data_IF_785756904538
#
_entry.id   IF_785756904538
#
_cell.length_a   1.000
_cell.length_b   1.000
_cell.length_c   1.000
_cell.angle_alpha   90.00
_cell.angle_beta   90.00
_cell.angle_gamma   90.00
#
_symmetry.space_group_name_H-M   'P 1'
#
loop_
_entity.id
_entity.type
_entity.pdbx_description
1 polymer ?
#
# COMPACT_ATOMS: atom_id res chain seq x y z
N UNK A 1 -1.92 -17.31 13.31
CA UNK A 1 -1.89 -17.34 11.95
C UNK A 1 -2.51 -16.08 11.96
N UNK A 2 -1.95 -15.05 11.10
CA UNK A 2 -2.24 -13.88 11.06
C UNK A 2 -3.24 -13.92 9.79
N UNK A 3 -4.20 -13.39 10.00
CA UNK A 3 -5.23 -12.48 9.00
C UNK A 3 -5.70 -11.29 8.75
N UNK A 4 -6.54 -11.27 7.77
CA UNK A 4 -6.74 -9.89 7.09
C UNK A 4 -7.13 -8.59 7.88
N UNK A 5 -8.19 -9.83 9.16
CA UNK A 5 -8.52 -8.61 10.32
C UNK A 5 -7.46 -8.24 11.06
N UNK A 6 -6.13 -8.48 10.86
CA UNK A 6 -5.20 -8.25 11.53
C UNK A 6 -4.54 -6.81 10.41
N UNK A 7 -4.46 -6.74 10.12
CA UNK A 7 -4.45 -5.84 8.99
C UNK A 7 -5.52 -4.22 9.30
N UNK A 8 -4.04 -2.96 9.00
CA UNK A 8 -5.09 -2.32 9.43
C UNK A 8 -4.36 -1.64 7.44
N UNK A 9 -5.17 -1.11 6.84
CA UNK A 9 -5.06 -0.56 5.07
C UNK A 9 -5.65 0.80 5.27
N UNK A 10 -4.78 1.75 3.89
CA UNK A 10 -5.12 3.34 3.99
C UNK A 10 -4.52 3.64 2.40
N UNK A 11 -5.41 4.25 1.82
CA UNK A 11 -4.27 4.58 0.71
C UNK A 11 -4.38 6.31 0.76
N UNK A 12 -3.60 6.31 -0.18
CA UNK A 12 -3.07 7.75 -0.69
C UNK A 12 -3.71 7.77 -2.30
N UNK A 13 -4.37 8.81 -2.61
CA UNK A 13 -5.03 8.95 -4.65
C UNK A 13 -4.48 10.06 -5.06
N UNK A 14 -3.96 10.16 -5.89
CA UNK A 14 -3.39 11.47 -6.56
C UNK A 14 -4.21 11.74 -7.64
N UNK A 15 -4.17 12.77 -7.75
CA UNK A 15 -4.95 12.94 -9.52
C UNK A 15 -6.05 14.51 -9.04
N UNK A 16 -6.49 14.97 -10.45
CA UNK A 16 -7.28 16.10 -10.34
C UNK A 16 -8.77 15.54 -9.75
N UNK A 17 -9.54 16.49 -9.05
CA UNK A 17 -10.56 16.43 -8.43
C UNK A 17 -11.70 17.40 -8.59
N UNK A 18 -13.33 17.03 -8.94
CA UNK A 18 -14.20 17.64 -8.85
C UNK A 18 -14.99 17.71 -7.84
N UNK A 19 -15.63 18.74 -7.53
CA UNK A 19 -16.69 18.82 -6.04
C UNK A 19 -17.34 17.68 -5.79
N UNK A 20 -17.96 17.32 -6.73
CA UNK A 20 -18.63 16.29 -7.05
C UNK A 20 -18.07 14.78 -6.63
N UNK A 21 -17.01 14.26 -6.71
CA UNK A 21 -16.26 13.44 -6.14
C UNK A 21 -15.97 13.34 -4.77
N UNK A 22 -15.79 14.44 -3.95
CA UNK A 22 -15.87 15.43 -2.58
C UNK A 22 -17.30 14.46 -1.58
N UNK A 23 -18.00 14.95 -2.79
CA UNK A 23 -19.72 14.90 -2.28
C UNK A 23 -20.36 13.03 -2.38
N UNK A 24 -19.65 12.71 -3.19
CA UNK A 24 -20.05 10.91 -3.20
C UNK A 24 -19.08 10.41 -2.37
N UNK A 25 -17.98 10.99 -1.90
CA UNK A 25 -17.11 10.29 -0.56
C UNK A 25 -17.41 10.18 0.42
N UNK A 26 -18.42 11.87 0.92
CA UNK A 26 -18.73 12.51 2.18
C UNK A 26 -20.36 11.09 2.28
N UNK A 27 -20.90 11.04 1.47
CA UNK A 27 -21.86 10.17 0.83
C UNK A 27 -21.63 8.68 1.51
N UNK A 28 -20.39 8.09 0.96
CA UNK A 28 -20.35 6.93 0.94
C UNK A 28 -19.81 6.89 2.40
N UNK A 29 -19.42 7.66 3.34
CA UNK A 29 -18.62 7.73 4.70
C UNK A 29 -20.42 7.91 5.67
N UNK A 30 -21.42 8.55 4.99
CA UNK A 30 -22.63 8.70 5.51
C UNK A 30 -23.73 7.77 5.64
N UNK A 31 -23.38 6.64 4.50
CA UNK A 31 -23.63 5.50 4.46
C UNK A 31 -23.72 4.34 5.73
N UNK A 32 -22.63 4.66 7.02
CA UNK A 32 -22.72 3.47 7.66
C UNK A 32 -21.01 2.84 7.92
N UNK A 33 -20.16 3.15 6.85
CA UNK A 33 -18.95 2.53 6.80
C UNK A 33 -18.20 3.15 8.16
N UNK A 34 -17.76 2.18 9.17
CA UNK A 34 -17.31 2.75 10.69
C UNK A 34 -16.07 3.15 10.43
N UNK A 35 -15.57 4.23 9.18
CA UNK A 35 -14.05 4.18 9.21
C UNK A 35 -14.31 6.26 8.87
N UNK A 36 -13.11 6.63 9.83
CA UNK A 36 -12.85 7.64 9.83
C UNK A 36 -12.10 8.61 8.27
N UNK A 37 -12.86 9.76 8.37
CA UNK A 37 -13.01 10.46 6.77
C UNK A 37 -11.48 10.84 6.62
N UNK A 38 -11.29 11.03 5.25
CA UNK A 38 -10.08 11.36 5.03
C UNK A 38 -9.86 12.25 4.76
N UNK A 39 -8.27 12.79 4.21
CA UNK A 39 -8.21 14.69 4.20
C UNK A 39 -7.87 14.55 2.25
N UNK A 40 -8.19 15.61 2.29
CA UNK A 40 -7.60 16.79 1.12
C UNK A 40 -6.51 17.39 1.14
N UNK A 41 -5.50 16.94 0.68
CA UNK A 41 -4.09 17.92 0.31
C UNK A 41 -3.96 18.21 -1.52
N UNK A 42 -3.74 19.66 -1.30
CA UNK A 42 -2.74 19.65 -2.24
C UNK A 42 -1.08 19.20 -2.78
N UNK A 43 -1.56 18.51 -3.80
CA UNK A 43 0.26 17.61 -4.00
C UNK A 43 0.47 18.25 -5.56
N UNK A 44 1.54 18.92 -4.89
CA UNK A 44 2.44 20.16 -6.21
C UNK A 44 3.44 19.26 -7.12
N UNK A 45 3.44 18.04 -6.96
CA UNK A 45 4.43 17.15 -7.59
C UNK A 45 3.01 16.02 -8.86
N UNK A 46 1.50 16.63 -8.59
CA UNK A 46 0.79 16.26 -9.52
C UNK A 46 0.33 17.32 -10.39
N UNK A 47 0.94 16.75 -11.63
CA UNK A 47 0.21 17.51 -12.78
C UNK A 47 -0.75 17.22 -13.84
N UNK A 48 -2.16 17.68 -13.44
CA UNK A 48 -3.13 17.46 -13.97
C UNK A 48 -3.52 19.02 -14.46
N UNK A 49 -4.48 19.02 -15.69
CA UNK A 49 -4.94 19.89 -16.51
C UNK A 49 -6.46 19.79 -16.16
N UNK A 50 -7.61 19.10 -15.72
CA UNK A 50 -8.32 19.05 -15.54
C UNK A 50 -9.04 18.80 -14.52
N UNK A 51 -10.20 19.24 -14.26
CA UNK A 51 -11.05 19.13 -13.01
C UNK A 51 -11.14 21.18 -12.06
N UNK A 52 -10.43 20.84 -11.22
CA UNK A 52 -10.37 22.03 -10.59
C UNK A 52 -8.53 23.03 -11.44
N UNK A 53 -7.91 22.33 -12.20
CA UNK A 53 -6.75 22.63 -12.95
C UNK A 53 -5.55 22.37 -11.29
N UNK A 54 -5.69 21.69 -10.32
CA UNK A 54 -5.03 21.88 -9.47
C UNK A 54 -4.43 20.50 -9.10
N UNK A 55 -3.24 19.79 -8.73
CA UNK A 55 -2.44 18.78 -8.53
C UNK A 55 -2.91 18.57 -7.09
N UNK A 56 -3.96 17.46 -6.90
CA UNK A 56 -4.67 17.08 -5.20
C UNK A 56 -4.01 15.53 -4.45
N UNK A 57 -4.19 15.39 -3.17
CA UNK A 57 -4.02 13.59 -2.72
C UNK A 57 -5.11 13.68 -1.56
N UNK A 58 -6.02 12.39 -2.47
CA UNK A 58 -6.92 12.04 -1.10
C UNK A 58 -6.34 10.89 -0.37
N UNK A 59 -5.97 11.57 1.14
CA UNK A 59 -5.57 10.22 1.99
C UNK A 59 -6.74 10.01 2.67
N UNK A 60 -7.02 8.60 2.81
CA UNK A 60 -7.74 8.02 3.76
C UNK A 60 -8.13 8.38 4.89
N UNK A 61 -8.74 7.58 5.64
CA UNK A 61 -8.89 6.85 7.25
C UNK A 61 -8.17 5.25 6.90
N UNK A 62 -8.20 4.85 8.07
CA UNK A 62 -7.97 3.21 8.18
C UNK A 62 -9.07 2.42 8.57
N UNK A 63 -8.79 1.32 7.13
CA UNK A 63 -9.54 0.65 7.10
C UNK A 63 -9.31 -0.90 7.73
N UNK A 64 -9.80 -1.47 8.43
CA UNK A 64 -9.64 -2.53 9.35
C UNK A 64 -10.41 -4.21 9.13
N UNK A 65 -9.60 -5.29 8.78
CA UNK A 65 -10.12 -6.50 8.34
C UNK A 65 -11.42 -6.88 6.97
N UNK A 66 -11.42 -7.60 6.93
CA UNK A 66 -12.67 -7.67 5.83
C UNK A 66 -13.59 -6.75 4.99
N UNK A 67 -13.95 -6.03 6.13
CA UNK A 67 -15.04 -4.79 6.20
C UNK A 67 -14.54 -3.70 5.70
N UNK A 68 -13.07 -3.56 6.45
CA UNK A 68 -12.44 -2.24 5.96
C UNK A 68 -11.59 -2.68 4.73
N UNK A 69 -11.59 -4.06 3.96
CA UNK A 69 -10.67 -4.09 2.58
C UNK A 69 -12.01 -3.48 1.72
N UNK A 70 -13.33 -4.29 2.22
CA UNK A 70 -14.39 -3.72 1.31
C UNK A 70 -14.73 -2.46 1.35
N UNK A 71 -14.41 -1.71 2.03
CA UNK A 71 -14.99 -0.74 2.50
C UNK A 71 -13.86 0.41 1.84
N UNK A 72 -12.79 -0.23 1.87
CA UNK A 72 -11.58 0.76 0.66
C UNK A 72 -12.00 0.56 -0.71
N UNK A 73 -11.98 -0.83 -1.07
CA UNK A 73 -12.78 -0.80 -2.38
C UNK A 73 -13.93 -0.05 -2.82
N UNK A 74 -14.72 -0.46 -2.04
CA UNK A 74 -16.05 0.71 -2.69
C UNK A 74 -15.39 2.57 -2.45
N UNK A 75 -14.63 3.01 -1.96
CA UNK A 75 -13.81 4.17 -1.93
C UNK A 75 -13.21 4.08 -3.16
N UNK A 76 -12.42 3.26 -3.45
CA UNK A 76 -11.54 3.24 -4.80
C UNK A 76 -12.27 3.67 -5.96
N UNK A 77 -13.62 2.56 -6.14
CA UNK A 77 -14.65 2.64 -7.58
C UNK A 77 -14.78 3.82 -7.39
N UNK A 78 -14.87 5.30 -6.71
CA UNK A 78 -15.22 6.27 -7.05
C UNK A 78 -14.76 7.09 -7.67
N UNK A 79 -13.26 6.98 -7.60
CA UNK A 79 -11.77 7.73 -8.39
C UNK A 79 -12.44 6.98 -9.79
N UNK A 80 -13.47 7.84 -10.42
CA UNK A 80 -13.67 7.19 -12.00
C UNK A 80 -13.99 8.80 -12.58
N UNK A 81 -13.95 9.00 -13.85
CA UNK A 81 -14.12 10.05 -14.43
C UNK A 81 -15.17 10.38 -14.48
N UNK A 82 -16.24 9.38 -14.43
CA UNK A 82 -17.53 9.81 -14.55
C UNK A 82 -18.04 10.20 -13.15
N UNK A 83 -17.31 10.27 -12.53
CA UNK A 83 -17.30 10.80 -10.83
C UNK A 83 -16.65 12.30 -10.20
N UNK A 84 -15.98 12.59 -11.43
CA UNK A 84 -15.07 13.71 -11.20
C UNK A 84 -13.96 13.72 -10.95
N UNK A 85 -13.14 12.79 -11.34
CA UNK A 85 -11.53 11.66 -11.16
C UNK A 85 -11.09 11.93 -12.03
N UNK A 86 -9.92 12.70 -12.36
CA UNK A 86 -9.04 12.95 -13.57
C UNK A 86 -7.30 12.32 -13.20
N UNK A 87 -6.81 11.44 -14.38
CA UNK A 87 -5.60 10.85 -13.68
C UNK A 87 -4.56 11.24 -15.06
N UNK A 88 -3.30 10.62 -14.95
CA UNK A 88 -2.15 10.66 -15.62
C UNK A 88 -1.34 10.37 -15.43
N UNK A 89 -0.07 9.99 -16.63
CA UNK A 89 0.98 9.37 -16.00
C UNK A 89 2.04 9.58 -14.41
N UNK A 90 1.46 10.85 -14.07
CA UNK A 90 2.41 11.85 -12.76
C UNK A 90 1.29 10.69 -11.61
N UNK A 91 0.02 10.36 -11.39
CA UNK A 91 -0.65 10.28 -10.77
C UNK A 91 -0.76 8.76 -9.93
N UNK A 92 -0.21 8.55 -8.50
CA UNK A 92 -0.18 7.00 -8.45
C UNK A 92 -1.11 6.96 -7.14
N UNK A 93 -1.51 5.38 -7.04
CA UNK A 93 -1.70 5.28 -5.39
C UNK A 93 -0.74 4.84 -4.59
N UNK A 94 -0.75 5.20 -3.48
CA UNK A 94 0.32 4.92 -2.52
C UNK A 94 -1.04 3.92 -1.22
N UNK A 95 -0.70 2.57 -1.24
CA UNK A 95 -1.23 1.60 -0.51
C UNK A 95 -0.11 1.58 0.57
N UNK A 96 -1.04 1.83 1.85
CA UNK A 96 -0.80 1.83 3.40
C UNK A 96 -1.10 0.68 3.91
N UNK A 97 -0.29 -0.04 4.08
CA UNK A 97 -0.50 -1.74 5.07
C UNK A 97 0.38 -1.63 6.43
N UNK A 98 -0.60 -1.69 7.69
CA UNK A 98 -0.08 -1.79 9.06
C UNK A 98 -0.36 -3.14 9.43
N UNK A 99 0.28 -3.87 10.47
CA UNK A 99 0.00 -4.70 11.27
C UNK A 99 -0.20 -4.35 12.87
N UNK A 100 -1.71 -4.86 12.80
CA UNK A 100 -2.23 -5.03 14.00
C UNK A 100 -2.10 -5.98 15.18
N UNK A 101 -1.61 -6.18 16.31
CA UNK A 101 -1.28 -6.68 17.37
C UNK A 101 -1.65 -6.77 18.73
N UNK A 102 -2.60 -7.55 19.32
CA UNK A 102 -3.57 -7.18 20.30
C UNK A 102 -3.86 -5.61 20.49
N UNK A 103 -4.00 -5.03 19.23
CA UNK A 103 -4.77 -3.76 19.03
C UNK A 103 -3.89 -2.88 19.21
N UNK A 104 -2.59 -2.78 19.05
CA UNK A 104 -1.77 -1.88 18.96
C UNK A 104 -0.81 -1.93 17.42
N UNK A 105 -0.58 -1.02 16.76
CA UNK A 105 0.41 -1.26 15.37
C UNK A 105 1.25 -1.75 15.87
N UNK A 106 1.97 -2.28 15.16
CA UNK A 106 3.27 -2.98 14.97
C UNK A 106 4.73 -2.10 14.36
N UNK A 107 5.28 -1.33 15.43
CA UNK A 107 6.56 -1.01 14.90
C UNK A 107 7.17 -1.40 13.64
N UNK A 108 8.12 0.00 12.97
CA UNK A 108 9.09 -0.44 11.78
C UNK A 108 10.11 -1.66 11.97
N UNK A 109 10.28 -1.54 13.75
CA UNK A 109 11.51 -2.44 13.97
C UNK A 109 10.66 -3.80 13.94
N UNK A 110 9.70 -4.06 13.89
CA UNK A 110 8.82 -5.60 14.34
C UNK A 110 7.96 -5.90 12.95
N UNK A 111 8.35 -4.84 11.87
CA UNK A 111 8.13 -5.09 10.19
C UNK A 111 9.36 -5.18 9.72
N UNK A 112 10.45 -5.33 10.27
CA UNK A 112 11.74 -4.91 9.76
C UNK A 112 12.01 -6.32 8.92
N UNK A 113 11.49 -7.66 9.14
CA UNK A 113 12.01 -9.30 9.43
C UNK A 113 11.11 -9.19 8.04
N UNK A 114 10.15 -8.63 7.86
CA UNK A 114 9.57 -8.61 6.50
C UNK A 114 10.60 -7.81 5.30
N UNK A 115 10.84 -6.92 5.43
CA UNK A 115 11.12 -5.74 4.62
C UNK A 115 13.09 -6.87 4.61
N UNK A 116 13.33 -7.44 5.29
CA UNK A 116 14.39 -8.00 5.51
C UNK A 116 14.64 -9.05 3.60
N UNK A 117 13.26 -9.53 3.73
CA UNK A 117 13.27 -10.71 2.25
C UNK A 117 13.24 -9.61 0.95
N UNK A 118 14.23 -9.35 0.47
CA UNK A 118 14.44 -9.03 -0.86
C UNK A 118 14.03 -9.76 -2.37
N UNK A 119 14.34 -11.13 -1.79
CA UNK A 119 13.83 -12.10 -2.36
C UNK A 119 12.11 -11.60 -3.30
N UNK A 120 11.18 -11.58 -2.09
CA UNK A 120 9.94 -11.10 -1.85
C UNK A 120 9.46 -9.77 -2.59
N UNK A 121 10.34 -8.70 -2.54
CA UNK A 121 10.14 -7.50 -3.04
C UNK A 121 10.72 -7.41 -4.44
N UNK A 122 11.41 -8.30 -4.97
CA UNK A 122 12.29 -8.56 -6.43
C UNK A 122 10.76 -9.42 -7.37
N UNK A 123 10.08 -10.62 -6.26
CA UNK A 123 8.57 -11.29 -7.18
C UNK A 123 8.29 -10.66 -7.44
N UNK A 124 7.55 -9.34 -6.53
CA UNK A 124 6.54 -8.56 -6.20
C UNK A 124 6.52 -7.44 -7.44
N UNK A 125 7.86 -6.85 -7.64
CA UNK A 125 8.22 -6.51 -8.79
C UNK A 125 7.83 -6.45 -10.18
N UNK A 126 8.71 -8.04 -10.25
CA UNK A 126 8.01 -8.75 -11.73
C UNK A 126 6.78 -8.92 -11.64
N UNK A 127 6.01 -9.47 -10.65
CA UNK A 127 4.58 -9.70 -11.00
C UNK A 127 3.75 -8.14 -11.07
N UNK A 128 4.22 -7.39 -10.35
CA UNK A 128 3.23 -6.20 -10.82
C UNK A 128 3.95 -5.57 -12.14
N UNK A 129 4.81 -5.79 -12.53
CA UNK A 129 4.94 -5.41 -14.12
C UNK A 129 4.28 -6.11 -15.08
N UNK A 130 3.49 -7.65 -14.91
CA UNK A 130 2.74 -8.15 -15.73
C UNK A 130 0.99 -7.96 -15.23
N UNK A 131 0.68 -7.04 -14.04
CA UNK A 131 -1.10 -6.82 -13.96
C UNK A 131 -1.04 -6.10 -15.07
N UNK A 132 -0.71 -4.88 -15.71
CA UNK A 132 -1.28 -4.33 -16.96
C UNK A 132 -0.29 -3.48 -17.56
N UNK A 133 -0.51 -3.15 -19.28
CA UNK A 133 0.29 -2.57 -19.79
C UNK A 133 0.96 -1.76 -19.44
N UNK A 134 0.28 -0.83 -18.86
CA UNK A 134 0.38 0.75 -18.32
C UNK A 134 1.01 0.80 -17.04
N UNK A 135 0.66 -0.06 -16.08
CA UNK A 135 1.23 -0.51 -14.93
C UNK A 135 2.90 -1.16 -15.46
N UNK A 136 3.42 -1.96 -16.66
CA UNK A 136 4.90 -1.80 -16.73
C UNK A 136 4.92 -0.62 -17.19
N UNK A 137 4.65 -0.09 -18.30
CA UNK A 137 5.09 1.06 -18.69
C UNK A 137 5.59 2.13 -17.36
N UNK A 138 4.85 2.42 -16.14
CA UNK A 138 5.07 2.81 -15.62
C UNK A 138 5.93 2.70 -14.67
N UNK A 139 5.97 1.31 -14.65
CA UNK A 139 8.09 0.71 -13.53
C UNK A 139 8.76 0.59 -14.74
N UNK A 140 8.64 0.91 -16.41
CA UNK A 140 9.55 0.67 -16.49
C UNK A 140 10.76 2.43 -17.00
N UNK A 141 9.33 3.06 -16.97
CA UNK A 141 9.87 4.13 -17.13
C UNK A 141 10.97 4.74 -15.90
N UNK A 142 12.55 4.25 -16.25
CA UNK A 142 13.51 5.22 -15.65
C UNK A 142 13.62 6.59 -15.59
N UNK A 143 12.50 7.39 -16.02
CA UNK A 143 12.18 8.97 -16.01
C UNK A 143 11.52 9.14 -14.88
N UNK A 144 10.88 8.34 -14.48
CA UNK A 144 9.86 8.56 -13.85
C UNK A 144 10.27 8.66 -12.51
N UNK A 145 10.76 9.64 -11.69
CA UNK A 145 11.53 9.35 -9.98
C UNK A 145 10.33 8.71 -8.94
N UNK A 146 9.43 9.15 -9.35
CA UNK A 146 8.70 9.12 -8.65
C UNK A 146 8.29 7.37 -8.12
N UNK A 147 8.47 6.45 -8.79
CA UNK A 147 8.53 4.85 -8.51
C UNK A 147 9.42 4.14 -9.05
N UNK A 148 10.73 4.31 -8.25
CA UNK A 148 11.70 3.57 -8.36
C UNK A 148 12.11 2.21 -7.72
N UNK A 149 12.49 1.57 -8.88
CA UNK A 149 12.62 0.32 -8.41
C UNK A 149 13.62 -0.60 -7.82
N UNK A 150 13.88 -1.17 -7.09
CA UNK A 150 15.23 -1.32 -6.18
C UNK A 150 16.01 -2.71 -7.04
N UNK A 151 16.67 -2.44 -7.49
CA UNK A 151 18.15 -3.25 -8.29
C UNK A 151 18.98 -4.42 -7.63
N UNK A 152 19.27 -4.23 -6.32
CA UNK A 152 19.81 -4.99 -5.64
C UNK A 152 19.43 -5.00 -4.15
N UNK A 153 19.73 -5.83 -3.28
CA UNK A 153 19.43 -6.12 -1.51
C UNK A 153 20.09 -4.85 -1.04
N UNK A 154 21.19 -3.91 -1.90
CA UNK A 154 21.60 -3.23 -0.75
C UNK A 154 21.26 -2.07 -1.24
N UNK A 155 20.66 -1.77 -1.92
CA UNK A 155 19.76 -0.66 -2.71
C UNK A 155 18.66 -0.43 -1.57
N UNK A 156 18.51 -2.16 -1.62
CA UNK A 156 17.09 -1.98 -0.64
C UNK A 156 16.99 -1.68 0.78
N UNK A 157 18.43 -2.34 1.22
CA UNK A 157 18.19 -1.69 2.43
C UNK A 157 18.64 -0.62 3.05
N UNK A 158 19.44 0.18 2.23
CA UNK A 158 19.41 1.45 2.76
C UNK A 158 18.40 2.38 2.81
N UNK A 159 17.71 2.09 1.16
CA UNK A 159 16.78 2.96 1.11
C UNK A 159 15.58 2.72 1.84
N UNK A 160 14.68 1.15 1.88
CA UNK A 160 13.53 0.95 2.58
C UNK A 160 13.67 1.24 3.84
N UNK A 161 14.61 1.54 4.69
CA UNK A 161 15.02 1.60 6.03
C UNK A 161 14.74 3.24 6.47
N UNK A 162 15.06 4.14 5.63
CA UNK A 162 15.25 5.05 5.44
C UNK A 162 14.46 6.54 4.57
N UNK A 163 13.20 5.68 4.52
CA UNK A 163 12.03 6.58 3.94
C UNK A 163 12.19 6.98 2.63
N UNK A 164 12.71 6.15 1.94
CA UNK A 164 12.79 6.56 0.66
C UNK A 164 12.06 7.07 -0.01
N UNK A 165 11.46 8.05 -0.33
CA UNK A 165 10.39 8.97 -1.19
C UNK A 165 10.81 8.49 -2.56
N UNK A 166 9.63 7.94 -3.08
CA UNK A 166 9.50 7.52 -4.61
C UNK A 166 10.63 5.88 -5.05
N UNK A 167 10.46 5.27 -3.71
CA UNK A 167 10.47 3.68 -3.76
C UNK A 167 9.18 2.72 -4.26
N UNK A 168 9.59 1.82 -4.92
CA UNK A 168 8.73 0.82 -4.64
C UNK A 168 7.87 0.31 -3.57
N UNK A 169 8.42 0.04 -2.67
CA UNK A 169 7.91 0.01 -1.55
C UNK A 169 8.93 0.59 -0.66
N UNK A 170 8.25 1.37 0.68
CA UNK A 170 8.91 1.64 1.54
C UNK A 170 8.45 1.52 2.86
N UNK A 171 8.95 2.08 3.86
CA UNK A 171 8.57 2.26 5.30
C UNK A 171 7.81 3.72 5.36
N UNK A 172 6.82 3.79 5.90
CA UNK A 172 6.35 5.12 6.34
C UNK A 172 6.69 5.43 7.66
N UNK A 173 6.80 6.46 8.10
CA UNK A 173 6.84 6.65 9.90
C UNK A 173 5.51 6.34 10.23
N UNK A 174 4.75 6.32 10.04
CA UNK A 174 3.01 5.83 10.36
C UNK A 174 3.25 4.68 11.26
N UNK A 175 4.48 3.65 10.92
CA UNK A 175 4.63 2.16 10.89
C UNK A 175 4.02 1.58 9.99
N UNK A 176 3.76 2.22 8.50
CA UNK A 176 2.96 1.13 7.42
C UNK A 176 4.00 0.86 6.53
N UNK A 177 4.00 -0.55 5.53
CA UNK A 177 4.31 -0.79 4.55
C UNK A 177 3.62 0.47 3.43
N UNK A 178 4.15 0.96 2.84
CA UNK A 178 3.91 1.92 1.45
C UNK A 178 3.89 1.14 0.25
N UNK A 179 3.29 1.02 -0.26
CA UNK A 179 3.58 0.70 -1.89
C UNK A 179 3.08 1.62 -2.56
N UNK A 180 4.14 2.27 -3.61
CA UNK A 180 3.79 3.27 -4.22
C UNK A 180 3.47 3.44 -5.66
N UNK A 181 3.58 1.70 -6.63
CA UNK A 181 3.75 1.68 -7.09
C UNK A 181 2.53 1.76 -8.40
N UNK A 182 1.44 1.37 -7.36
CA UNK A 182 -0.28 1.25 -8.00
C UNK A 182 -0.25 2.51 -9.28
N UNK A 183 -1.21 2.51 -10.45
CA UNK A 183 -1.52 3.51 -11.40
C UNK A 183 -2.59 3.96 -10.70
N UNK A 184 -2.92 5.28 -10.74
CA UNK A 184 -4.49 5.75 -10.08
C UNK A 184 -5.21 6.29 -11.66
N UNK A 185 -5.33 4.40 -12.12
CA UNK A 185 -6.50 4.93 -13.05
C UNK A 185 -7.55 5.00 -12.64
N UNK A 186 -8.32 5.84 -13.71
CA UNK A 186 -9.64 6.64 -14.05
C UNK A 186 -10.97 4.93 -13.65
N UNK A 187 -10.31 3.79 -14.27
CA UNK A 187 -11.16 2.71 -14.11
C UNK A 187 -10.73 1.61 -12.97
N UNK A 188 -11.54 0.53 -12.65
CA UNK A 188 -11.09 -0.49 -11.72
C UNK A 188 -9.94 -1.35 -11.61
N UNK A 189 -8.98 -1.15 -12.37
CA UNK A 189 -7.74 -1.56 -12.36
C UNK A 189 -7.15 -1.46 -11.09
N UNK A 190 -7.54 -0.47 -10.41
CA UNK A 190 -6.44 0.18 -9.69
C UNK A 190 -7.21 -0.18 -8.29
N UNK A 191 -8.38 -0.84 -8.11
CA UNK A 191 -9.14 -1.76 -7.46
C UNK A 191 -8.35 -3.08 -7.17
N UNK A 192 -8.33 -4.01 -8.49
CA UNK A 192 -7.49 -5.50 -8.38
C UNK A 192 -6.20 -5.09 -8.33
N UNK A 193 -5.86 -4.26 -8.52
CA UNK A 193 -3.88 -4.15 -8.47
C UNK A 193 -3.96 -3.95 -6.70
N UNK A 194 -4.79 -2.99 -5.89
CA UNK A 194 -4.66 -3.38 -4.62
C UNK A 194 -5.11 -4.16 -3.60
N UNK A 195 -6.39 -5.03 -4.33
CA UNK A 195 -6.76 -6.36 -3.69
C UNK A 195 -5.29 -7.49 -3.89
N UNK A 196 -4.67 -7.16 -5.19
CA UNK A 196 -3.31 -8.33 -5.13
C UNK A 196 -2.66 -8.16 -4.16
N UNK A 197 -2.10 -6.77 -4.30
CA UNK A 197 -1.09 -6.11 -3.29
C UNK A 197 -1.03 -6.85 -1.56
N UNK A 198 -2.70 -6.70 -0.98
CA UNK A 198 -3.21 -6.86 -0.11
C UNK A 198 -2.96 -8.30 0.00
N UNK A 199 -3.59 -9.59 -0.73
CA UNK A 199 -3.16 -10.87 -0.42
C UNK A 199 -1.59 -11.07 -0.87
N UNK A 200 -1.07 -10.20 -1.05
CA UNK A 200 0.65 -11.11 -1.49
C UNK A 200 1.03 -10.70 -0.02
N UNK A 201 1.04 -9.42 0.33
CA UNK A 201 1.61 -8.79 1.91
C UNK A 201 1.19 -10.33 2.46
N UNK A 202 -0.15 -10.64 2.66
CA UNK A 202 -0.79 -11.56 3.67
C UNK A 202 -0.48 -12.41 3.61
N UNK A 203 -0.20 -13.27 2.41
CA UNK A 203 0.92 -14.49 2.16
C UNK A 203 2.28 -14.07 2.32
N UNK A 204 2.91 -13.17 2.75
CA UNK A 204 4.09 -13.20 3.09
C UNK A 204 4.30 -13.19 4.59
N UNK A 205 3.36 -12.50 5.54
CA UNK A 205 3.13 -12.20 6.25
C UNK A 205 3.16 -13.97 7.04
N UNK A 206 2.08 -14.05 6.37
CA UNK A 206 2.41 -15.92 7.13
C UNK A 206 3.15 -16.87 7.08
N UNK A 207 3.85 -16.57 5.83
CA UNK A 207 5.30 -17.53 5.65
C UNK A 207 6.40 -16.34 6.59
N UNK A 208 6.64 -15.38 7.17
CA UNK A 208 7.10 -15.21 8.15
C UNK A 208 6.70 -15.64 9.10
N UNK A 209 5.96 -15.42 9.79
CA UNK A 209 5.63 -15.69 11.12
C UNK A 209 5.53 -16.94 11.73
N UNK A 210 5.18 -18.15 10.48
CA UNK A 210 5.10 -19.90 10.46
C UNK A 210 6.52 -19.77 10.63
N UNK A 211 7.53 -19.25 10.09
CA UNK A 211 9.08 -19.42 10.06
C UNK A 211 9.85 -18.82 11.30
N UNK A 212 9.32 -17.77 12.21
CA UNK A 212 9.47 -17.26 13.29
C UNK A 212 9.20 -18.31 14.66
N UNK A 213 8.35 -18.79 14.34
CA UNK A 213 7.42 -19.62 15.27
C UNK A 213 8.48 -20.99 14.72
N UNK A 214 8.61 -21.50 14.51
CA UNK A 214 9.29 -22.71 13.99
C UNK A 214 11.12 -22.73 14.74
N UNK A 215 11.38 -21.53 14.34
CA UNK A 215 13.17 -21.05 14.69
C UNK A 215 12.82 -20.98 16.62
N UNK A 216 11.91 -20.63 17.01
CA UNK A 216 11.43 -19.97 18.41
C UNK A 216 11.28 -21.43 19.49
N UNK A 217 10.53 -22.59 18.55
CA UNK A 217 10.46 -23.79 19.06
C UNK A 217 11.37 -24.85 19.01
N UNK A 218 12.62 -24.71 17.78
CA UNK A 218 13.95 -25.41 17.68
C UNK A 218 14.08 -24.68 18.71
N UNK A 219 14.54 -23.66 18.73
CA UNK A 219 15.99 -23.00 20.21
C UNK A 219 15.15 -23.42 21.72
N UNK A 220 13.87 -23.02 21.76
CA UNK A 220 13.37 -24.27 23.14
C UNK A 220 13.48 -25.11 23.20
N UNK A 221 13.86 -26.37 22.06
CA UNK A 221 13.57 -27.52 22.56
C UNK A 221 15.36 -27.67 22.56
N UNK A 222 16.18 -27.22 21.57
CA UNK A 222 17.73 -27.27 22.16
C UNK A 222 17.96 -26.78 23.57
N UNK A 223 17.58 -25.68 23.82
CA UNK A 223 17.66 -24.97 25.65
C UNK A 223 17.06 -26.60 26.24
N UNK A 224 16.17 -26.75 26.56
CA UNK A 224 15.67 -28.38 26.95
C UNK A 224 16.46 -29.42 26.68
N UNK A 225 17.53 -29.30 25.92
CA UNK A 225 18.60 -31.14 25.38
C UNK A 225 19.74 -30.75 26.17
N UNK A 226 20.00 -29.39 26.95
CA UNK A 226 21.06 -29.12 27.17
C UNK A 226 21.58 -28.98 28.71
N UNK A 227 19.94 -28.89 29.03
CA UNK A 227 20.00 -28.89 30.80
C UNK A 227 19.79 -30.56 31.54
N UNK A 228 20.44 -31.43 31.37
CA UNK A 228 20.80 -32.02 32.18
C UNK A 228 22.09 -32.14 32.11
#
# INVERSE_FOLDING_TARGET
MIKLKDLSLGVEVEGGFDISLQDKIDELFRGGFDHPRGEWKGDASVHISEGDGNGHEYASGIFRGEKGLAGLVELLKLFTRDNGYYSNDSCGIHLHVGLVEKGRFLSIYELIPLLSRFEWVEELQEKAKKISQRQAKRLENTDNSYTNLYRDRADFKGDARNHAKYKFICYHTQGTLEFRFIFASENNEKVETVKWVVDEVLKELQKTFKREFKEEISRAMLKKSFSY
#
